data_IF_399278757746
#
_entry.id   IF_399278757746
#
_cell.length_a   1.000
_cell.length_b   1.000
_cell.length_c   1.000
_cell.angle_alpha   90.00
_cell.angle_beta   90.00
_cell.angle_gamma   90.00
#
_symmetry.space_group_name_H-M   'P 1'
#
loop_
_entity.id
_entity.type
_entity.pdbx_description
1 polymer ?
#
# COMPACT_ATOMS: atom_id res chain seq x y z
N UNK A 1 20.27 29.45 -16.71
CA UNK A 1 20.54 28.48 -15.47
C UNK A 1 19.16 28.52 -14.57
N UNK A 2 18.34 29.37 -14.56
CA UNK A 2 17.18 29.46 -14.07
C UNK A 2 16.00 27.97 -14.64
N UNK A 3 16.73 28.06 -15.84
CA UNK A 3 15.68 26.75 -16.49
C UNK A 3 16.35 25.67 -15.93
N UNK A 4 17.12 25.15 -15.78
CA UNK A 4 17.80 23.74 -14.61
C UNK A 4 17.09 23.77 -13.76
N UNK A 5 16.47 24.30 -13.13
CA UNK A 5 15.55 24.38 -12.14
C UNK A 5 14.54 23.85 -11.89
N UNK A 6 13.64 23.86 -13.15
CA UNK A 6 12.23 23.30 -13.86
C UNK A 6 12.44 21.93 -13.12
N UNK A 7 13.14 21.12 -14.30
CA UNK A 7 12.66 19.93 -14.43
C UNK A 7 13.31 18.85 -12.51
N UNK A 8 14.73 19.98 -12.12
CA UNK A 8 14.17 19.18 -10.67
C UNK A 8 13.54 19.08 -10.09
N UNK A 9 12.81 20.45 -9.79
CA UNK A 9 11.99 20.90 -9.12
C UNK A 9 10.99 20.10 -9.36
N UNK A 10 10.56 19.73 -10.76
CA UNK A 10 9.28 18.86 -11.29
C UNK A 10 9.39 17.34 -10.80
N UNK A 11 10.88 16.69 -10.86
CA UNK A 11 10.89 15.53 -10.41
C UNK A 11 11.04 15.33 -8.88
N UNK A 12 11.57 16.49 -8.15
CA UNK A 12 11.24 16.61 -6.68
C UNK A 12 9.76 16.56 -6.18
N UNK A 13 9.18 17.03 -6.70
CA UNK A 13 7.41 17.41 -6.52
C UNK A 13 6.88 15.94 -7.03
N UNK A 14 6.92 15.29 -7.76
CA UNK A 14 6.52 13.69 -8.05
C UNK A 14 6.88 12.83 -6.98
N UNK A 15 8.16 12.91 -6.98
CA UNK A 15 8.62 12.17 -5.27
C UNK A 15 8.10 12.72 -3.86
N UNK A 16 7.69 13.71 -3.84
CA UNK A 16 7.24 13.99 -2.78
C UNK A 16 5.60 13.35 -2.85
N UNK A 17 5.22 13.96 -4.25
CA UNK A 17 3.39 13.23 -4.24
C UNK A 17 3.66 11.88 -3.97
N UNK A 18 4.32 11.16 -4.76
CA UNK A 18 4.65 9.56 -4.44
C UNK A 18 4.63 9.16 -3.17
N UNK A 19 5.76 9.83 -2.42
CA UNK A 19 5.72 9.34 -1.13
C UNK A 19 4.44 9.77 -0.44
N UNK A 20 3.49 10.79 -0.54
CA UNK A 20 3.38 11.05 0.62
C UNK A 20 1.28 10.02 0.13
N UNK A 21 1.46 9.90 -1.26
CA UNK A 21 0.13 8.91 -1.95
C UNK A 21 0.05 7.53 -0.90
N UNK A 22 1.43 7.16 -0.78
CA UNK A 22 1.96 5.63 -0.40
C UNK A 22 1.59 5.53 0.82
N UNK A 23 2.03 6.95 1.65
CA UNK A 23 1.62 6.82 2.84
C UNK A 23 -0.02 6.79 3.48
N UNK A 24 -0.15 7.50 2.15
CA UNK A 24 -2.03 7.66 2.78
C UNK A 24 -2.68 5.84 1.92
N UNK A 25 -1.74 5.31 1.57
CA UNK A 25 -2.13 3.82 0.65
C UNK A 25 -1.99 2.95 2.20
N UNK A 26 -0.74 3.37 2.17
CA UNK A 26 -0.57 2.39 4.09
C UNK A 26 -1.29 3.11 5.06
N UNK A 27 -1.59 4.10 5.08
CA UNK A 27 -2.61 3.93 6.16
C UNK A 27 -4.21 3.76 5.95
N UNK A 28 -4.56 3.47 4.83
CA UNK A 28 -5.88 3.50 4.64
C UNK A 28 -5.99 1.59 4.66
N UNK A 29 -4.88 0.88 4.52
CA UNK A 29 -5.18 -0.95 4.15
C UNK A 29 -5.36 -0.79 5.71
N UNK A 30 -3.98 -0.07 6.63
CA UNK A 30 -4.19 -0.68 8.10
C UNK A 30 -5.86 -0.39 8.50
N UNK A 31 -5.95 0.66 8.31
CA UNK A 31 -7.23 1.03 8.80
C UNK A 31 -8.25 -0.37 8.59
N UNK A 32 -8.30 -0.65 7.43
CA UNK A 32 -9.12 -1.74 6.87
C UNK A 32 -8.32 -3.02 7.07
N UNK A 33 -7.63 -3.24 7.58
CA UNK A 33 -7.02 -5.04 7.97
C UNK A 33 -7.81 -5.27 9.35
N UNK A 34 -8.15 -6.71 8.90
CA UNK A 34 -9.05 -7.46 10.28
C UNK A 34 -7.41 -8.33 10.42
N UNK A 35 -7.18 -8.38 11.91
CA UNK A 35 -6.47 -9.51 12.68
C UNK A 35 -6.87 -10.62 12.22
N UNK A 36 -6.58 -11.58 11.88
CA UNK A 36 -7.36 -13.32 11.89
C UNK A 36 -7.09 -13.71 13.40
N UNK A 37 -8.29 -14.32 13.22
CA UNK A 37 -8.42 -14.79 15.15
C UNK A 37 -7.33 -16.08 15.35
N UNK A 38 -7.34 -16.86 14.20
CA UNK A 38 -6.38 -18.07 14.70
C UNK A 38 -5.42 -17.59 14.62
N UNK A 39 -4.61 -16.68 13.57
CA UNK A 39 -3.58 -15.48 13.66
C UNK A 39 -3.07 -15.42 14.92
N UNK A 40 -4.03 -14.77 15.71
CA UNK A 40 -3.92 -14.12 16.86
C UNK A 40 -3.75 -14.88 18.10
N UNK A 41 -4.32 -16.15 18.01
CA UNK A 41 -4.30 -17.15 19.14
C UNK A 41 -2.91 -17.82 18.97
N UNK A 42 -2.54 -17.63 17.71
CA UNK A 42 -1.11 -18.53 17.27
C UNK A 42 0.22 -17.70 17.49
N UNK A 43 -0.20 -16.34 17.78
CA UNK A 43 0.85 -15.15 18.32
C UNK A 43 1.38 -14.82 16.74
N UNK A 44 1.01 -15.21 15.65
CA UNK A 44 1.03 -15.21 14.20
C UNK A 44 1.44 -13.34 14.20
N UNK A 45 3.08 -13.10 13.72
CA UNK A 45 3.40 -11.31 13.26
C UNK A 45 4.06 -11.29 12.10
N UNK A 46 4.03 -10.25 11.50
CA UNK A 46 4.91 -10.05 10.58
C UNK A 46 4.11 -8.55 9.46
N UNK A 47 4.90 -8.72 8.90
CA UNK A 47 4.94 -7.65 7.85
C UNK A 47 4.29 -8.63 6.72
N UNK A 48 3.64 -8.12 5.89
CA UNK A 48 3.14 -8.95 4.35
C UNK A 48 3.35 -7.48 3.44
N UNK A 49 4.23 -7.84 2.34
CA UNK A 49 4.24 -6.77 1.39
C UNK A 49 3.20 -7.49 0.41
N UNK A 50 1.91 -6.04 0.11
CA UNK A 50 1.38 -6.77 -1.47
C UNK A 50 2.20 -5.34 -2.37
N UNK A 51 1.60 -6.15 -3.92
CA UNK A 51 1.52 -5.16 -4.81
C UNK A 51 0.24 -5.50 -5.75
N UNK A 52 -0.25 -4.27 -6.20
CA UNK A 52 -1.68 -3.57 -6.69
C UNK A 52 -1.03 -2.78 -8.00
N UNK A 53 -2.25 -2.48 -8.53
CA UNK A 53 -2.18 -1.38 -9.61
C UNK A 53 -3.35 -0.16 -8.80
N UNK A 54 -3.22 0.63 -9.40
CA UNK A 54 -4.53 1.62 -8.73
C UNK A 54 -4.83 2.48 -9.99
N UNK A 55 -6.10 2.29 -10.51
CA UNK A 55 -6.59 3.43 -11.13
C UNK A 55 -6.66 4.51 -10.81
N UNK A 56 -6.96 5.93 -12.06
CA UNK A 56 -7.08 6.41 -11.59
C UNK A 56 -8.28 7.35 -10.32
N UNK A 57 -9.29 6.55 -10.59
CA UNK A 57 -10.10 6.61 -9.54
C UNK A 57 -10.22 5.98 -8.30
N UNK A 58 -8.84 5.38 -8.13
CA UNK A 58 -9.08 4.60 -7.18
C UNK A 58 -9.34 3.55 -6.89
N UNK A 59 -10.10 2.42 -7.83
CA UNK A 59 -9.63 1.36 -8.03
C UNK A 59 -8.48 0.38 -8.27
N UNK A 60 -8.80 -0.63 -7.45
CA UNK A 60 -7.59 -1.77 -7.41
C UNK A 60 -7.65 -2.52 -8.06
N UNK A 61 -6.75 -3.11 -8.66
CA UNK A 61 -7.02 -4.53 -9.81
C UNK A 61 -4.79 -4.92 -9.52
N UNK A 62 -5.08 -5.74 -9.99
CA UNK A 62 -3.60 -6.89 -9.97
C UNK A 62 -3.15 -7.08 -8.55
N UNK A 63 -3.89 -7.59 -7.71
CA UNK A 63 -3.27 -8.04 -6.69
C UNK A 63 -2.34 -9.01 -6.42
N UNK A 64 -2.26 -8.65 -5.95
CA UNK A 64 -0.55 -10.20 -5.37
C UNK A 64 0.15 -9.79 -4.56
N UNK A 65 0.58 -11.11 -3.62
CA UNK A 65 1.59 -10.97 -2.66
C UNK A 65 3.32 -10.61 -3.10
N UNK A 66 3.39 -9.45 -2.67
CA UNK A 66 5.30 -8.70 -2.60
C UNK A 66 5.90 -9.75 -2.36
N UNK A 67 5.31 -10.23 -1.07
CA UNK A 67 6.50 -10.80 -0.30
C UNK A 67 5.75 -11.57 1.33
N UNK A 68 5.73 -12.33 1.30
CA UNK A 68 5.06 -13.39 2.71
C UNK A 68 5.66 -12.68 3.84
N UNK A 69 4.60 -12.41 4.88
CA UNK A 69 5.27 -12.74 6.27
C UNK A 69 5.65 -13.66 6.75
N UNK A 70 5.53 -14.96 6.39
CA UNK A 70 5.77 -16.36 6.61
C UNK A 70 4.98 -16.97 7.03
N UNK A 71 3.31 -16.15 7.13
CA UNK A 71 2.35 -16.81 7.93
C UNK A 71 1.61 -16.16 6.47
N UNK A 72 0.72 -17.91 6.21
CA UNK A 72 -0.61 -18.20 5.18
C UNK A 72 -1.76 -17.25 5.77
N UNK A 73 -2.25 -16.86 6.87
CA UNK A 73 -3.08 -16.25 7.55
C UNK A 73 -3.04 -14.89 6.92
N UNK A 74 -1.89 -14.58 7.55
CA UNK A 74 -1.29 -12.79 7.26
C UNK A 74 -1.56 -12.49 6.13
N UNK A 75 -0.93 -13.60 5.29
CA UNK A 75 -0.87 -12.95 3.67
C UNK A 75 -2.15 -13.32 3.03
N UNK A 76 -3.43 -14.04 3.02
CA UNK A 76 -4.24 -13.94 3.01
C UNK A 76 -4.95 -12.99 3.37
N UNK A 77 -5.16 -12.11 4.31
CA UNK A 77 -5.55 -11.29 5.18
C UNK A 77 -5.58 -10.06 4.43
N UNK A 78 -3.97 -9.96 4.07
CA UNK A 78 -3.64 -8.90 3.68
C UNK A 78 -4.15 -8.44 1.69
N UNK A 79 -4.06 -9.67 0.82
CA UNK A 79 -4.80 -9.92 -0.01
C UNK A 79 -6.29 -9.46 -0.02
N UNK A 80 -6.83 -10.17 0.70
CA UNK A 80 -8.58 -9.75 1.39
C UNK A 80 -8.84 -8.42 1.60
N UNK A 81 -7.58 -7.59 2.79
CA UNK A 81 -7.74 -6.00 2.64
C UNK A 81 -7.65 -5.74 1.92
N UNK A 82 -6.84 -5.66 0.61
CA UNK A 82 -6.68 -4.39 -0.54
C UNK A 82 -7.74 -4.88 -1.06
N UNK A 83 -8.33 -6.32 -1.11
CA UNK A 83 -10.05 -5.84 -2.03
C UNK A 83 -11.21 -5.11 -1.31
N UNK A 84 -10.86 -5.57 -0.26
CA UNK A 84 -12.01 -4.82 0.61
C UNK A 84 -11.66 -3.39 0.85
N UNK A 85 -10.43 -2.88 0.64
CA UNK A 85 -10.62 -1.21 0.95
C UNK A 85 -10.67 -0.38 -0.41
N UNK A 86 -10.95 -1.28 -1.50
CA UNK A 86 -11.49 -0.90 -2.61
C UNK A 86 -12.45 0.09 -2.55
N UNK A 87 -12.18 1.15 -3.42
CA UNK A 87 -11.10 2.16 -3.72
C UNK A 87 -9.94 2.82 -2.89
N UNK A 88 -9.22 2.50 -2.90
CA UNK A 88 -8.18 3.39 -1.91
C UNK A 88 -7.53 5.25 -2.38
N UNK A 89 -7.12 5.77 -1.92
CA UNK A 89 -6.90 7.09 -2.03
C UNK A 89 -6.29 7.09 -3.79
N UNK A 90 -6.61 7.75 -4.51
CA UNK A 90 -6.46 8.17 -5.92
C UNK A 90 -4.57 8.49 -5.56
N UNK A 91 -4.59 7.77 -7.40
CA UNK A 91 -3.39 8.64 -7.78
C UNK A 91 -3.16 10.08 -7.72
N UNK A 92 -2.04 10.95 -6.58
CA UNK A 92 -2.34 12.57 -7.58
C UNK A 92 -1.97 12.64 -8.76
N UNK A 93 -1.94 14.33 -9.03
CA UNK A 93 -2.30 14.82 -10.35
C UNK A 93 -0.27 14.44 -10.58
N UNK A 94 0.18 14.46 -9.62
CA UNK A 94 1.49 14.43 -10.11
C UNK A 94 2.19 13.18 -10.70
N UNK A 95 1.54 11.93 -9.68
CA UNK A 95 2.30 10.64 -10.34
C UNK A 95 1.25 10.37 -11.67
N UNK A 96 2.02 10.66 -12.59
CA UNK A 96 1.50 10.16 -13.75
C UNK A 96 0.54 8.97 -14.31
N UNK A 97 0.21 9.19 -15.47
CA UNK A 97 -0.37 7.14 -16.20
C UNK A 97 -1.56 6.19 -15.09
N UNK A 98 -1.28 5.28 -15.73
CA UNK A 98 -2.13 4.54 -14.59
C UNK A 98 -3.04 3.47 -15.55
N UNK A 99 -3.24 2.42 -15.20
CA UNK A 99 -3.11 2.41 -13.80
C UNK A 99 -1.79 2.13 -12.89
N UNK A 100 -1.33 2.87 -11.54
CA UNK A 100 -0.15 2.91 -11.14
C UNK A 100 0.21 1.95 -10.21
N UNK A 101 1.40 1.32 -10.17
CA UNK A 101 1.82 0.11 -9.40
C UNK A 101 2.18 0.50 -8.49
N UNK A 102 2.27 -0.15 -7.14
CA UNK A 102 2.57 0.29 -5.87
C UNK A 102 2.72 -0.99 -5.03
N UNK A 103 3.67 -0.86 -4.06
CA UNK A 103 4.14 -2.21 -3.27
C UNK A 103 3.83 -1.65 -2.18
N UNK A 104 3.40 -2.24 -0.87
CA UNK A 104 3.17 -1.43 0.41
C UNK A 104 2.71 -2.53 1.30
N UNK A 105 3.92 -2.38 2.51
CA UNK A 105 3.73 -2.97 3.71
C UNK A 105 2.69 -3.25 4.68
N UNK A 106 2.24 -4.29 4.84
CA UNK A 106 1.25 -4.33 5.98
C UNK A 106 1.37 -5.18 6.89
N UNK A 107 1.45 -4.21 8.12
CA UNK A 107 2.04 -4.53 9.39
C UNK A 107 0.48 -5.60 10.17
N UNK A 108 1.50 -6.65 11.09
CA UNK A 108 0.57 -7.37 11.97
C UNK A 108 1.21 -7.42 12.97
N UNK A 109 0.94 -7.00 14.12
CA UNK A 109 2.01 -6.54 15.47
C UNK A 109 0.86 -6.76 16.21
N UNK A 110 0.88 -7.62 17.47
CA UNK A 110 0.12 -7.86 18.33
C UNK A 110 0.78 -7.08 19.83
N UNK A 111 -0.03 -6.56 20.55
CA UNK A 111 0.39 -5.80 21.54
C UNK A 111 0.79 -6.40 22.94
N UNK A 112 2.05 -6.15 23.61
CA UNK A 112 2.61 -6.75 24.50
C UNK A 112 1.46 -7.49 25.16
N UNK A 113 1.91 -8.61 25.81
CA UNK A 113 1.02 -9.46 26.53
C UNK A 113 0.02 -10.34 26.03
#
# INVERSE_FOLDING_TARGET
>A
AARYTAPQTTAGERSRAEATWEGRLLGHLQKHRRYPRQAERLRQQGVVYVRFAVARDGVVSAVVLGRSSGFALLDQETLDTVQRASPVPAPPAEVPGGPVQVMVPVSFFLRGR
#
